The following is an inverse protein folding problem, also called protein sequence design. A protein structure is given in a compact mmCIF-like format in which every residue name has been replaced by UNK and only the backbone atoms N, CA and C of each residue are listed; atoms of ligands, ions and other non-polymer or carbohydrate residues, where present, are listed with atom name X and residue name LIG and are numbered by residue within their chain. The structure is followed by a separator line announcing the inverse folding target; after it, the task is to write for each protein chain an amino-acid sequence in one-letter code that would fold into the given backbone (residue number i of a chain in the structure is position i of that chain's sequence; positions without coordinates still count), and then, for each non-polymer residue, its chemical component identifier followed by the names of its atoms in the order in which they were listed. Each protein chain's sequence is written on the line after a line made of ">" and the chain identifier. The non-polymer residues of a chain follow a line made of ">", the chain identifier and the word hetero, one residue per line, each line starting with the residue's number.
data_IF_997559785589
#
_entry.id   IF_997559785589
#
_cell.length_a   1.000
_cell.length_b   1.000
_cell.length_c   1.000
_cell.angle_alpha   90.00
_cell.angle_beta   90.00
_cell.angle_gamma   90.00
#
_symmetry.space_group_name_H-M   'P 1'
#
loop_
_entity.id
_entity.type
_entity.pdbx_description
1 polymer ?
#
# COMPACT_ATOMS: atom_id res chain seq x y z
N UNK A 1 -19.06 16.42 10.24
CA UNK A 1 -19.81 16.61 9.89
C UNK A 1 -20.60 16.90 8.58
N UNK A 2 -19.66 17.36 7.62
CA UNK A 2 -19.79 18.12 6.50
C UNK A 2 -20.31 17.43 4.88
N UNK A 3 -19.55 15.66 4.80
CA UNK A 3 -19.91 15.36 3.99
C UNK A 3 -21.08 14.64 3.90
N UNK A 4 -21.70 14.02 4.77
CA UNK A 4 -23.05 13.56 4.89
C UNK A 4 -23.59 14.64 4.28
N UNK A 5 -23.90 15.68 5.06
CA UNK A 5 -24.71 16.91 4.51
C UNK A 5 -24.85 17.32 2.83
N UNK A 6 -23.88 17.03 2.23
CA UNK A 6 -23.27 17.24 0.70
C UNK A 6 -23.18 16.15 -0.39
N UNK A 7 -23.62 14.89 0.43
CA UNK A 7 -23.54 13.71 -1.08
C UNK A 7 -24.76 13.32 -0.46
N UNK A 8 -25.50 13.42 -1.60
CA UNK A 8 -26.51 12.21 -2.05
C UNK A 8 -26.48 11.02 -1.89
N UNK A 9 -26.72 10.10 -0.93
CA UNK A 9 -26.56 8.14 -0.94
C UNK A 9 -27.37 7.92 -1.57
N UNK A 10 -28.41 8.07 -2.58
CA UNK A 10 -29.58 7.75 -2.91
C UNK A 10 -29.46 6.94 -4.31
N UNK A 11 -28.18 6.42 -4.64
CA UNK A 11 -27.92 5.44 -5.32
C UNK A 11 -27.14 4.27 -4.87
N UNK A 12 -27.22 4.06 -3.79
CA UNK A 12 -26.00 2.94 -2.47
C UNK A 12 -27.04 2.75 -1.62
N UNK A 13 -28.08 1.59 -2.73
CA UNK A 13 -28.97 0.37 -1.98
C UNK A 13 -28.39 0.27 -0.41
N UNK A 14 -29.18 0.87 0.42
CA UNK A 14 -29.08 0.53 1.94
C UNK A 14 -28.48 -0.59 2.41
N UNK A 15 -27.53 -0.63 2.65
CA UNK A 15 -26.03 -1.78 3.14
C UNK A 15 -25.47 -0.85 4.07
N UNK A 16 -25.94 -0.51 5.77
CA UNK A 16 -25.68 0.99 6.63
C UNK A 16 -24.09 0.31 6.00
N UNK A 17 -23.27 1.49 5.71
CA UNK A 17 -21.88 1.80 5.92
C UNK A 17 -21.48 1.47 7.19
N UNK A 18 -20.22 0.90 7.27
CA UNK A 18 -19.78 0.61 8.83
C UNK A 18 -18.47 1.85 8.65
N UNK A 19 -18.61 2.71 10.01
CA UNK A 19 -17.89 3.70 10.36
C UNK A 19 -16.58 2.88 10.56
N UNK A 20 -15.21 2.64 10.33
CA UNK A 20 -14.01 2.41 10.79
C UNK A 20 -12.79 4.03 11.05
N UNK A 21 -11.90 3.54 11.44
CA UNK A 21 -11.26 4.40 12.43
C UNK A 21 -9.75 3.84 11.13
N UNK A 22 -9.01 4.25 10.55
CA UNK A 22 -7.40 3.92 10.15
C UNK A 22 -6.62 3.72 11.28
N UNK A 23 -5.74 3.59 11.53
CA UNK A 23 -4.53 3.20 12.45
C UNK A 23 -4.09 4.14 13.02
N UNK A 24 -3.83 5.80 11.99
CA UNK A 24 -3.69 7.03 11.76
C UNK A 24 -4.68 7.56 12.23
N UNK A 25 -6.21 7.16 12.93
CA UNK A 25 -7.06 8.01 12.99
C UNK A 25 -7.63 8.40 11.87
N UNK A 26 -7.82 8.10 10.43
CA UNK A 26 -8.33 8.99 9.38
C UNK A 26 -9.67 8.01 9.36
N UNK A 27 -11.06 9.08 9.10
CA UNK A 27 -12.21 7.75 9.39
C UNK A 27 -12.32 7.41 8.16
N UNK A 28 -12.89 6.26 8.03
CA UNK A 28 -12.90 5.30 6.50
C UNK A 28 -14.57 4.50 6.82
N UNK A 29 -15.12 4.68 5.68
CA UNK A 29 -15.95 4.04 5.67
C UNK A 29 -16.22 2.58 4.77
N UNK A 30 -16.50 1.56 5.61
CA UNK A 30 -16.64 0.33 4.80
C UNK A 30 -17.73 -0.09 4.33
N UNK A 31 -17.99 -0.64 3.07
CA UNK A 31 -19.45 -1.02 2.23
C UNK A 31 -18.77 -2.13 1.91
N UNK A 32 -20.13 -3.11 2.95
CA UNK A 32 -20.20 -4.20 2.81
C UNK A 32 -20.74 -4.64 1.72
N UNK A 33 -21.15 -5.68 1.26
CA UNK A 33 -22.14 -6.19 0.12
C UNK A 33 -21.35 -7.12 -0.54
N UNK A 34 -22.20 -8.02 -1.72
CA UNK A 34 -21.11 -8.76 -2.73
C UNK A 34 -21.01 -7.80 -3.82
N UNK A 35 -20.98 -6.42 -4.36
CA UNK A 35 -21.04 -5.56 -5.26
C UNK A 35 -20.37 -4.26 -4.27
N UNK A 36 -19.38 -4.42 -3.22
CA UNK A 36 -18.59 -3.80 -2.40
C UNK A 36 -17.57 -2.50 -3.30
N UNK A 37 -17.14 -3.67 -4.12
CA UNK A 37 -15.81 -2.46 -5.26
C UNK A 37 -16.50 -2.08 -5.93
N UNK A 38 -17.86 -1.95 -6.84
CA UNK A 38 -18.35 -1.11 -7.85
C UNK A 38 -19.14 0.22 -6.65
N UNK A 39 -19.72 -0.48 -5.95
CA UNK A 39 -20.43 0.35 -4.88
C UNK A 39 -19.17 1.76 -3.79
N UNK A 40 -17.37 1.05 -3.36
CA UNK A 40 -16.32 1.40 -3.20
C UNK A 40 -16.06 2.60 -4.08
N UNK A 41 -15.85 2.17 -5.52
CA UNK A 41 -15.76 2.89 -6.34
C UNK A 41 -16.45 4.26 -6.67
N UNK A 42 -18.07 3.80 -6.72
CA UNK A 42 -18.97 4.70 -7.14
C UNK A 42 -19.02 5.90 -5.78
N UNK A 43 -18.83 5.42 -4.72
CA UNK A 43 -18.71 6.38 -3.44
C UNK A 43 -17.43 7.37 -3.80
N UNK A 44 -16.70 6.45 -4.19
CA UNK A 44 -15.23 7.80 -4.21
C UNK A 44 -15.46 8.77 -5.20
N UNK A 45 -16.40 7.99 -6.48
CA UNK A 45 -16.18 8.97 -7.50
C UNK A 45 -17.07 10.49 -7.20
N UNK A 46 -17.91 9.46 -6.47
CA UNK A 46 -19.03 10.59 -5.86
C UNK A 46 -18.42 12.01 -4.58
N UNK A 47 -17.35 11.16 -3.96
CA UNK A 47 -16.69 12.08 -3.01
C UNK A 47 -15.71 13.10 -3.97
N UNK A 48 -15.20 12.31 -5.05
CA UNK A 48 -13.98 13.43 -5.56
C UNK A 48 -14.92 14.75 -6.56
N UNK A 49 -16.13 13.98 -7.06
CA UNK A 49 -17.01 15.14 -7.64
C UNK A 49 -17.11 16.61 -6.88
N UNK A 50 -17.59 15.68 -5.27
CA UNK A 50 -18.27 16.67 -4.11
C UNK A 50 -16.44 17.71 -3.72
N UNK A 51 -16.21 16.70 -3.53
CA UNK A 51 -14.96 17.75 -2.72
C UNK A 51 -13.17 17.78 -3.42
N UNK A 52 -13.35 17.63 -4.56
CA UNK A 52 -12.20 17.58 -5.87
C UNK A 52 -11.55 18.76 -5.93
N UNK A 53 -12.36 19.73 -5.49
CA UNK A 53 -11.67 21.31 -5.51
C UNK A 53 -11.33 21.73 -4.52
N UNK A 54 -11.15 20.97 -3.37
CA UNK A 54 -10.39 21.58 -2.15
C UNK A 54 -9.20 20.89 -1.67
N UNK A 55 -8.12 21.29 -1.72
CA UNK A 55 -6.76 20.70 -1.07
C UNK A 55 -6.90 20.17 0.04
N UNK A 56 -7.59 20.07 1.41
CA UNK A 56 -8.22 19.50 2.41
C UNK A 56 -7.96 18.72 2.36
N UNK A 57 -9.20 17.94 1.20
CA UNK A 57 -9.55 16.65 1.48
C UNK A 57 -8.93 15.50 0.84
N UNK A 58 -8.21 14.40 1.11
CA UNK A 58 -7.51 13.39 0.23
C UNK A 58 -8.38 12.15 0.21
N UNK A 59 -9.53 12.05 -0.91
CA UNK A 59 -10.02 10.79 -1.36
C UNK A 59 -9.19 9.61 -1.30
N UNK A 60 -9.26 8.44 -0.92
CA UNK A 60 -8.69 7.71 -1.21
C UNK A 60 -9.64 6.13 -1.24
N UNK A 61 -9.40 5.39 -2.16
CA UNK A 61 -10.25 3.79 -2.16
C UNK A 61 -8.92 3.03 -1.43
N UNK A 62 -8.82 2.71 -0.16
CA UNK A 62 -8.39 1.71 0.33
C UNK A 62 -8.70 0.35 0.12
N UNK A 63 -7.53 -0.88 -0.73
CA UNK A 63 -7.84 -1.86 -0.95
C UNK A 63 -6.91 -2.98 0.05
N UNK A 64 -7.73 -4.14 0.48
CA UNK A 64 -6.10 -5.19 1.43
C UNK A 64 -5.62 -5.55 -0.14
N UNK A 65 -4.49 -5.17 0.25
CA UNK A 65 -2.96 -5.45 -0.33
C UNK A 65 -2.21 -5.82 0.25
N UNK A 66 -1.17 -6.85 -0.63
CA UNK A 66 -0.36 -8.01 -0.08
C UNK A 66 1.52 -7.17 -0.34
N UNK A 67 2.19 -7.40 -0.01
CA UNK A 67 3.20 -7.37 -0.20
C UNK A 67 4.40 -8.58 -0.55
N UNK A 68 4.55 -8.47 -2.27
CA UNK A 68 5.50 -9.41 -2.99
C UNK A 68 6.60 -8.93 -3.13
N UNK A 69 8.11 -10.21 -3.40
CA UNK A 69 9.14 -10.02 -3.78
C UNK A 69 9.36 -10.59 -5.13
N UNK A 70 9.95 -10.09 -5.61
CA UNK A 70 10.08 -10.47 -7.12
C UNK A 70 11.74 -10.68 -7.13
N UNK A 71 12.54 -11.64 -7.55
CA UNK A 71 13.73 -12.06 -7.64
C UNK A 71 13.87 -12.68 -8.77
N UNK A 72 15.12 -13.11 -9.71
CA UNK A 72 15.21 -13.58 -10.45
C UNK A 72 14.89 -13.02 -11.87
N UNK A 73 15.23 -11.16 -11.70
CA UNK A 73 14.54 -10.38 -12.92
C UNK A 73 15.65 -9.89 -13.39
N UNK A 74 15.44 -10.02 -14.87
CA UNK A 74 16.99 -9.87 -15.89
C UNK A 74 17.05 -8.64 -15.55
N UNK A 75 18.12 -7.91 -16.45
CA UNK A 75 18.76 -6.27 -16.25
C UNK A 75 17.78 -5.69 -17.29
N UNK A 76 17.23 -5.81 -17.83
CA UNK A 76 16.18 -5.57 -18.67
C UNK A 76 15.00 -4.77 -18.47
N UNK A 77 14.99 -5.70 -16.92
CA UNK A 77 13.52 -5.56 -16.17
C UNK A 77 13.00 -4.05 -16.45
N UNK A 78 12.23 -3.52 -16.34
CA UNK A 78 11.41 -2.08 -15.88
C UNK A 78 10.35 -2.51 -14.86
N UNK A 79 10.31 -1.56 -14.23
CA UNK A 79 9.10 -1.45 -13.37
C UNK A 79 7.72 -1.44 -13.78
N UNK A 80 7.83 -1.12 -15.24
CA UNK A 80 6.38 -0.65 -16.38
C UNK A 80 6.27 -2.45 -16.88
N UNK A 81 7.43 -2.83 -17.33
CA UNK A 81 6.94 -4.54 -17.78
C UNK A 81 6.81 -5.52 -16.93
N UNK A 82 7.44 -5.50 -15.40
CA UNK A 82 6.83 -6.21 -14.06
C UNK A 82 5.20 -5.99 -14.11
N UNK A 83 4.84 -4.57 -14.10
CA UNK A 83 3.03 -4.08 -13.89
C UNK A 83 2.51 -4.88 -14.82
N UNK A 84 2.53 -4.77 -16.03
CA UNK A 84 2.21 -5.66 -16.84
C UNK A 84 2.13 -7.36 -16.70
N UNK A 85 2.79 -7.73 -16.44
CA UNK A 85 3.23 -9.14 -16.28
C UNK A 85 2.22 -9.51 -14.87
N UNK A 86 2.56 -8.80 -13.89
CA UNK A 86 1.67 -8.95 -12.85
C UNK A 86 -0.16 -9.13 -12.70
N UNK A 87 0.01 -7.78 -13.71
CA UNK A 87 -1.28 -7.60 -13.88
C UNK A 87 -2.63 -8.37 -14.57
N UNK A 88 -1.36 -9.22 -15.90
CA UNK A 88 -1.97 -10.44 -16.87
C UNK A 88 -2.17 -11.70 -15.76
N UNK A 89 -1.09 -11.84 -15.09
CA UNK A 89 -1.18 -13.09 -14.25
C UNK A 89 -2.23 -12.78 -12.26
N UNK A 90 -2.41 -11.64 -12.39
CA UNK A 90 -3.61 -11.50 -11.19
C UNK A 90 -4.70 -11.21 -11.79
N UNK A 91 -4.70 -11.45 -13.06
CA UNK A 91 -6.12 -10.60 -13.49
C UNK A 91 -6.70 -9.14 -12.45
N UNK A 92 -5.72 -8.18 -12.56
CA UNK A 92 -6.27 -6.98 -12.05
C UNK A 92 -5.43 -5.32 -12.98
N UNK A 93 -6.31 -4.52 -12.53
CA UNK A 93 -5.66 -3.28 -13.33
C UNK A 93 -4.24 -3.12 -12.69
N UNK A 94 -3.65 -2.24 -13.80
CA UNK A 94 -2.33 -2.05 -13.80
C UNK A 94 -1.82 -0.85 -12.45
N UNK A 95 -2.89 0.03 -12.49
CA UNK A 95 -2.86 1.10 -11.44
C UNK A 95 -2.84 0.52 -9.80
N UNK A 96 -3.53 -0.65 -9.75
CA UNK A 96 -3.59 -1.45 -8.46
C UNK A 96 -2.32 -1.88 -7.82
N UNK A 97 -1.76 -1.95 -9.11
CA UNK A 97 0.07 -2.88 -8.24
C UNK A 97 0.90 -1.30 -8.33
N UNK A 98 1.55 -1.71 -7.11
CA UNK A 98 2.79 -0.65 -7.03
C UNK A 98 3.87 -1.13 -6.81
N UNK A 99 5.09 -1.05 -8.04
CA UNK A 99 6.11 -1.67 -8.06
C UNK A 99 7.44 -1.01 -7.67
N UNK A 100 7.99 -1.28 -6.83
CA UNK A 100 9.24 0.01 -6.30
C UNK A 100 10.14 -0.58 -7.13
N UNK A 101 11.09 0.18 -7.26
CA UNK A 101 12.53 0.74 -8.00
C UNK A 101 13.74 -0.94 -7.92
N UNK A 102 13.60 -1.53 -9.14
CA UNK A 102 14.27 -2.45 -9.66
C UNK A 102 15.93 -2.48 -9.00
N UNK A 103 16.29 -3.21 -7.95
CA UNK A 103 17.49 -3.10 -7.09
C UNK A 103 18.17 -4.51 -7.82
N UNK A 104 19.22 -4.32 -8.22
CA UNK A 104 20.17 -5.34 -8.44
C UNK A 104 20.79 -5.88 -7.00
N UNK A 105 20.57 -7.68 -7.23
CA UNK A 105 21.78 -7.67 -6.15
C UNK A 105 23.65 -8.17 -6.43
N UNK A 106 24.17 -8.45 -5.60
CA UNK A 106 25.81 -8.28 -5.72
C UNK A 106 25.69 -9.95 -7.09
N UNK A 107 24.65 -10.46 -8.01
CA UNK A 107 24.85 -11.53 -8.65
C UNK A 107 24.10 -10.48 -9.65
N UNK A 108 24.34 -9.81 -9.64
CA UNK A 108 23.51 -8.52 -10.97
C UNK A 108 21.89 -9.11 -11.40
N UNK A 109 21.57 -9.68 -10.57
CA UNK A 109 20.18 -9.86 -10.47
C UNK A 109 19.41 -9.17 -9.80
N UNK A 110 18.09 -8.89 -11.21
CA UNK A 110 16.92 -7.91 -9.96
C UNK A 110 16.69 -8.62 -9.38
N UNK A 111 16.43 -7.77 -7.83
CA UNK A 111 14.75 -8.14 -7.01
C UNK A 111 13.89 -6.76 -7.15
N UNK A 112 12.93 -6.67 -7.09
CA UNK A 112 11.82 -6.03 -6.74
C UNK A 112 10.48 -5.57 -5.91
N UNK A 113 10.28 -5.01 -5.12
CA UNK A 113 9.47 -4.87 -4.17
C UNK A 113 7.93 -4.55 -5.02
N UNK A 114 6.60 -5.20 -4.79
CA UNK A 114 5.56 -5.16 -5.65
C UNK A 114 4.36 -5.45 -4.59
N UNK A 115 3.77 -4.28 -4.51
CA UNK A 115 2.23 -4.43 -3.52
C UNK A 115 1.00 -4.48 -4.45
N UNK A 116 0.13 -5.20 -4.62
CA UNK A 116 -0.57 -5.76 -5.31
C UNK A 116 -2.19 -6.22 -4.15
N UNK A 117 -3.58 -5.92 -4.70
CA UNK A 117 -4.52 -6.46 -4.02
C UNK A 117 -4.77 -8.45 -3.93
N UNK A 118 -5.27 -8.28 -3.04
CA UNK A 118 -4.95 -10.15 -2.25
C UNK A 118 -5.36 -11.10 -2.83
N UNK A 119 -6.85 -10.44 -3.72
CA UNK A 119 -7.18 -11.56 -4.55
C UNK A 119 -6.01 -11.84 -5.91
N UNK A 120 -5.76 -10.45 -6.61
CA UNK A 120 -4.82 -10.94 -7.21
C UNK A 120 -3.24 -11.42 -7.12
N UNK A 121 -2.92 -11.45 -5.20
CA UNK A 121 -1.55 -11.42 -5.10
C UNK A 121 -1.64 -13.20 -5.22
N UNK A 122 -3.36 -13.60 -4.67
CA UNK A 122 -3.49 -15.48 -4.10
C UNK A 122 -3.11 -15.86 -5.91
N UNK A 123 -3.38 -15.62 -7.21
CA UNK A 123 -3.66 -15.89 -8.10
C UNK A 123 -2.30 -15.84 -8.79
N UNK A 124 -1.37 -15.22 -8.54
CA UNK A 124 0.26 -15.08 -8.72
C UNK A 124 0.92 -15.94 -8.16
N UNK A 125 0.60 -16.28 -6.59
CA UNK A 125 0.97 -16.80 -5.80
C UNK A 125 1.06 -18.87 -6.11
N UNK A 126 0.03 -18.98 -6.64
CA UNK A 126 -0.12 -20.46 -7.58
C UNK A 126 0.37 -20.67 -8.41
N UNK A 127 0.79 -19.47 -9.16
CA UNK A 127 1.67 -19.88 -10.20
C UNK A 127 3.64 -20.25 -9.92
N UNK A 128 3.64 -19.20 -8.27
CA UNK A 128 5.45 -19.10 -7.81
C UNK A 128 6.13 -19.19 -8.91
N UNK A 129 6.17 -18.44 -10.32
CA UNK A 129 7.39 -17.83 -11.04
C UNK A 129 6.45 -16.76 -12.19
N UNK A 130 6.61 -15.91 -12.77
CA UNK A 130 6.01 -15.08 -13.45
C UNK A 130 6.87 -15.06 -14.55
N UNK A 131 6.65 -14.80 -16.31
CA UNK A 131 7.60 -14.52 -17.15
C UNK A 131 6.94 -13.29 -17.25
N UNK A 132 8.41 -12.93 -17.40
CA UNK A 132 8.70 -10.93 -17.30
C UNK A 132 9.95 -11.25 -18.39
N UNK A 133 9.31 -10.44 -20.03
CA UNK A 133 10.02 -10.42 -20.82
C UNK A 133 10.31 -12.09 -20.94
N UNK A 134 11.85 -12.51 -21.37
CA UNK A 134 12.42 -13.54 -21.27
C UNK A 134 12.19 -14.21 -20.29
N UNK A 135 12.45 -13.98 -19.48
CA UNK A 135 13.38 -14.48 -17.72
C UNK A 135 11.33 -15.10 -16.91
N UNK A 136 11.75 -16.04 -16.31
CA UNK A 136 11.09 -16.39 -15.21
C UNK A 136 10.97 -15.59 -13.97
N UNK A 137 10.64 -14.88 -13.53
CA UNK A 137 10.66 -14.13 -12.36
C UNK A 137 10.39 -15.23 -11.00
N UNK A 138 10.84 -15.34 -10.27
CA UNK A 138 10.41 -16.11 -8.80
C UNK A 138 9.47 -14.92 -8.18
N UNK A 139 8.53 -15.28 -7.63
CA UNK A 139 7.57 -14.81 -6.83
C UNK A 139 7.27 -15.79 -5.21
N UNK A 140 7.59 -14.40 -4.17
CA UNK A 140 7.60 -14.55 -2.87
C UNK A 140 6.59 -13.27 -2.26
N UNK A 141 5.31 -14.19 -2.05
CA UNK A 141 4.63 -13.07 -0.65
C UNK A 141 5.18 -13.16 0.31
N UNK A 142 5.23 -11.85 0.73
CA UNK A 142 5.65 -11.31 2.37
C UNK A 142 4.84 -11.40 3.14
N UNK A 143 4.98 -11.55 4.57
CA UNK A 143 3.89 -11.42 5.98
C UNK A 143 3.95 -10.09 6.09
N UNK A 144 2.65 -9.93 6.91
CA UNK A 144 2.37 -8.32 6.59
C UNK A 144 3.80 -7.73 7.72
N UNK A 145 4.46 -6.61 7.34
CA UNK A 145 5.40 -5.67 8.25
C UNK A 145 4.46 -5.60 9.12
N UNK A 146 5.40 -5.94 10.85
CA UNK A 146 4.61 -5.44 11.90
C UNK A 146 4.47 -3.95 11.98
N UNK A 147 3.21 -3.63 12.07
CA UNK A 147 3.50 -1.88 12.44
C UNK A 147 4.42 -1.75 13.90
N UNK A 148 5.37 -0.54 13.65
CA UNK A 148 6.05 -0.23 14.67
C UNK A 148 5.62 1.25 14.86
N UNK A 149 5.36 1.37 16.47
CA UNK A 149 5.28 2.91 16.66
C UNK A 149 6.94 3.55 16.82
N UNK A 150 6.34 4.86 16.31
CA UNK A 150 7.56 5.61 16.27
C UNK A 150 7.61 6.55 17.40
N UNK A 151 6.86 6.72 18.32
CA UNK A 151 7.00 6.93 19.75
C UNK A 151 7.52 6.08 20.67
N UNK A 152 7.47 5.12 20.60
CA UNK A 152 7.76 3.67 21.61
C UNK A 152 8.96 3.26 21.16
N UNK A 153 8.98 2.99 20.03
CA UNK A 153 9.73 2.10 19.11
C UNK A 153 9.52 0.49 19.20
N UNK A 154 8.63 0.43 19.90
CA UNK A 154 7.39 -1.04 19.75
C UNK A 154 6.38 -1.32 18.79
N UNK A 155 6.54 -2.82 18.64
CA UNK A 155 5.67 -3.36 17.31
C UNK A 155 3.88 -3.48 17.87
N UNK A 156 3.18 -3.14 17.15
CA UNK A 156 1.77 -3.71 17.34
C UNK A 156 0.96 -2.05 17.17
N UNK A 157 1.33 -1.07 17.27
CA UNK A 157 0.96 0.13 17.53
C UNK A 157 1.42 0.96 16.36
N UNK A 158 0.83 2.72 16.86
CA UNK A 158 0.99 3.83 15.69
C UNK A 158 1.08 4.79 17.13
N UNK A 159 1.91 5.83 16.62
CA UNK A 159 1.96 6.97 17.10
C UNK A 159 0.42 7.29 18.33
N UNK A 160 -0.59 7.72 17.45
CA UNK A 160 -1.94 7.33 17.46
C UNK A 160 -2.31 6.99 18.63
N UNK A 161 -2.41 5.70 19.12
CA UNK A 161 -2.87 5.11 19.55
C UNK A 161 -1.72 4.54 20.94
N UNK A 162 -0.55 5.14 20.93
CA UNK A 162 0.82 5.13 21.83
C UNK A 162 0.52 5.29 23.18
N UNK A 163 0.30 4.63 24.74
CA UNK A 163 0.05 4.75 25.48
C UNK A 163 1.34 5.31 26.48
N UNK A 164 2.59 4.68 26.02
CA UNK A 164 3.61 4.87 26.37
C UNK A 164 4.07 6.39 26.86
N UNK A 165 4.25 6.72 28.22
CA UNK A 165 4.83 7.75 28.34
C UNK A 165 6.01 8.51 27.71
N UNK A 166 7.08 7.52 27.73
CA UNK A 166 8.46 7.89 26.92
C UNK A 166 8.28 7.94 25.69
N UNK A 167 8.56 9.28 24.80
CA UNK A 167 8.73 9.52 23.76
C UNK A 167 10.46 9.36 22.94
N UNK A 168 10.45 8.44 22.08
CA UNK A 168 11.62 7.67 21.59
C UNK A 168 12.11 7.90 20.23
N UNK A 169 11.13 8.74 19.51
CA UNK A 169 11.16 9.42 18.35
C UNK A 169 12.06 10.04 17.61
N UNK A 170 13.11 10.63 18.36
CA UNK A 170 14.71 11.18 18.24
C UNK A 170 15.37 10.23 18.22
N UNK A 171 15.17 8.95 18.56
CA UNK A 171 16.46 8.13 18.39
C UNK A 171 15.93 7.12 17.38
N UNK A 172 17.31 6.69 17.00
CA UNK A 172 17.79 5.74 15.60
C UNK A 172 16.86 4.93 15.91
N UNK A 173 16.07 3.90 15.10
CA UNK A 173 15.30 2.65 15.46
C UNK A 173 16.67 1.60 15.47
N UNK A 174 17.91 1.62 14.62
CA UNK A 174 18.67 1.08 14.80
C UNK A 174 19.42 0.78 15.90
N UNK A 175 19.87 1.59 16.29
CA UNK A 175 20.88 1.94 16.80
C UNK A 175 20.39 2.37 19.04
N UNK A 176 19.85 3.22 18.96
CA UNK A 176 18.93 3.31 19.87
C UNK A 176 19.73 5.05 20.20
N UNK A 177 20.43 5.83 19.73
CA UNK A 177 21.15 7.03 19.85
C UNK A 177 20.15 7.95 18.87
N UNK A 178 20.67 8.93 19.45
CA UNK A 178 19.75 10.48 18.89
C UNK A 178 20.17 10.76 17.42
N UNK A 179 18.91 11.09 16.53
CA UNK A 179 19.39 10.76 15.36
C UNK A 179 20.11 12.75 15.53
N UNK A 180 21.52 12.67 14.95
CA UNK A 180 22.36 13.77 14.14
C UNK A 180 21.62 14.40 13.13
N UNK A 181 20.84 15.46 13.65
CA UNK A 181 20.65 16.27 12.18
C UNK A 181 22.06 16.66 11.59
N UNK A 182 22.18 15.62 10.74
CA UNK A 182 23.85 16.26 10.24
C UNK A 182 22.96 16.92 8.94
N UNK A 183 23.52 18.33 8.78
CA UNK A 183 23.11 18.54 7.44
C UNK A 183 23.85 17.90 6.44
N UNK A 184 23.16 17.82 5.04
CA UNK A 184 23.47 17.20 4.17
C UNK A 184 24.96 16.53 4.17
N UNK A 185 24.64 15.02 3.91
CA UNK A 185 26.36 14.00 3.56
C UNK A 185 25.54 13.61 2.88
N UNK A 186 26.48 13.67 1.42
CA UNK A 186 26.57 13.07 0.08
C UNK A 186 26.76 11.87 0.51
N UNK A 187 25.84 10.91 -0.08
CA UNK A 187 26.56 9.50 -0.18
C UNK A 187 27.74 9.42 -0.62
N UNK A 188 29.10 9.31 -0.27
CA UNK A 188 29.84 8.86 -1.41
C UNK A 188 30.31 7.62 -1.30
N UNK A 189 30.01 6.89 -2.34
CA UNK A 189 30.98 5.15 -2.36
C UNK A 189 29.88 4.20 -2.40
#
# INVERSE_FOLDING_TARGET
>A
MEAQNKVDLTGLETIGMRPKFAATGAPMDEVPGANSEERADFLAARLRECFGGSEDVRISRPTKSVELRLTELDYTATPESVAVALAKAGECLEKSIKVGQIRPDRSGVGSAWVCMPIKAAQKVRGACRILIGWTAARVTVLESRPLRCFRCLESGHVRERCDCAVDRSELCYCCGQARATKPGSVRTR
#
